data_IF_367190032621
#
_entry.id   IF_367190032621
#
_cell.length_a   1.000
_cell.length_b   1.000
_cell.length_c   1.000
_cell.angle_alpha   90.00
_cell.angle_beta   90.00
_cell.angle_gamma   90.00
#
_symmetry.space_group_name_H-M   'P 1'
#
loop_
_entity.id
_entity.type
_entity.pdbx_description
1 polymer ?
#
# COMPACT_ATOMS: atom_id res chain seq x y z
N UNK A 1 17.34 18.24 6.30
CA UNK A 1 17.68 19.27 4.97
C UNK A 1 16.80 19.85 5.65
N UNK A 2 16.76 21.56 5.17
CA UNK A 2 15.87 22.70 6.06
C UNK A 2 14.04 22.37 5.42
N UNK A 3 13.30 22.26 5.97
CA UNK A 3 11.81 22.48 5.56
C UNK A 3 11.71 23.83 4.98
N UNK A 4 11.92 24.03 3.51
CA UNK A 4 11.77 25.05 3.21
C UNK A 4 10.36 25.39 1.85
N UNK A 5 10.07 26.57 1.97
CA UNK A 5 8.56 26.25 0.88
C UNK A 5 9.12 25.46 -0.31
N UNK A 6 10.24 25.65 -1.12
CA UNK A 6 10.34 25.18 -2.50
C UNK A 6 10.30 23.31 -2.02
N UNK A 7 11.08 23.15 -0.83
CA UNK A 7 10.96 21.77 -0.97
C UNK A 7 9.66 20.96 -0.54
N UNK A 8 8.94 22.04 0.03
CA UNK A 8 7.57 21.44 0.55
C UNK A 8 6.65 21.28 -0.38
N UNK A 9 6.98 21.86 -1.54
CA UNK A 9 6.07 21.74 -2.97
C UNK A 9 6.61 20.38 -3.82
N UNK A 10 8.36 20.11 -3.36
CA UNK A 10 8.37 18.53 -3.60
C UNK A 10 8.18 17.48 -2.52
N UNK A 11 8.02 17.96 -1.79
CA UNK A 11 7.55 16.59 -0.89
C UNK A 11 6.16 16.18 -0.65
N UNK A 12 5.79 17.41 -0.79
CA UNK A 12 4.06 17.29 -0.83
C UNK A 12 3.43 15.88 -1.64
N UNK A 13 2.63 15.24 -0.52
CA UNK A 13 2.42 13.88 -0.86
C UNK A 13 0.72 14.23 -1.28
N UNK A 14 0.10 15.12 -1.57
CA UNK A 14 -1.03 15.44 -1.61
C UNK A 14 -2.44 14.18 -2.40
N UNK A 15 -3.14 14.27 -1.69
CA UNK A 15 -4.02 13.28 -1.44
C UNK A 15 -3.88 12.00 -0.92
N UNK A 16 -3.15 11.86 -0.27
CA UNK A 16 -2.47 10.48 0.73
C UNK A 16 -2.94 10.38 1.91
N UNK A 17 -4.04 9.19 2.17
CA UNK A 17 -4.89 8.91 3.28
C UNK A 17 -3.76 9.37 4.65
N UNK A 18 -3.00 8.45 4.34
CA UNK A 18 -1.86 8.22 5.80
C UNK A 18 -0.57 8.64 4.61
N UNK A 19 0.73 9.30 5.19
CA UNK A 19 2.12 9.61 4.70
C UNK A 19 2.65 8.77 4.27
N UNK A 20 2.15 7.50 4.54
CA UNK A 20 2.94 6.10 3.74
C UNK A 20 2.57 5.51 3.00
N UNK A 21 0.91 6.60 2.14
CA UNK A 21 0.67 5.92 0.94
C UNK A 21 1.25 6.13 -0.37
N UNK A 22 1.03 5.19 -0.95
CA UNK A 22 1.68 5.44 -2.49
C UNK A 22 0.73 6.70 -3.65
N UNK A 23 1.66 7.55 -3.66
CA UNK A 23 1.12 8.99 -4.89
C UNK A 23 0.92 7.62 -6.29
N UNK A 24 -0.31 8.29 -7.28
CA UNK A 24 -0.37 7.60 -8.37
C UNK A 24 0.68 6.96 -9.20
N UNK A 25 1.77 7.91 -9.16
CA UNK A 25 2.90 7.72 -9.89
C UNK A 25 3.71 6.57 -9.38
N UNK A 26 4.08 6.54 -7.91
CA UNK A 26 4.71 5.22 -7.53
C UNK A 26 3.67 4.21 -7.78
N UNK A 27 2.55 4.45 -7.79
CA UNK A 27 1.16 3.12 -8.02
C UNK A 27 1.81 2.47 -9.15
N UNK A 28 2.08 2.99 -10.34
CA UNK A 28 2.19 3.07 -11.36
C UNK A 28 3.25 2.13 -11.72
N UNK A 29 4.43 1.63 -11.19
CA UNK A 29 5.29 1.75 -10.82
C UNK A 29 5.27 0.04 -10.11
N UNK A 30 4.65 -0.05 -9.06
CA UNK A 30 4.40 -1.32 -8.06
C UNK A 30 3.39 -2.39 -8.83
N UNK A 31 2.58 -1.69 -9.16
CA UNK A 31 1.38 -2.17 -10.03
C UNK A 31 1.95 -3.71 -11.31
N UNK A 32 3.05 -2.87 -11.67
CA UNK A 32 3.90 -3.71 -12.66
C UNK A 32 4.50 -5.22 -12.25
N UNK A 33 4.97 -4.92 -11.07
CA UNK A 33 6.03 -5.76 -10.46
C UNK A 33 4.50 -7.21 -9.38
N UNK A 34 3.42 -6.61 -9.52
CA UNK A 34 2.60 -6.98 -8.60
C UNK A 34 2.01 -8.51 -9.64
N UNK A 35 1.92 -9.23 -8.84
CA UNK A 35 1.37 -10.75 -9.95
C UNK A 35 -0.02 -10.62 -10.60
N UNK A 36 0.16 -11.17 -12.03
CA UNK A 36 -0.87 -10.71 -12.54
C UNK A 36 -2.40 -11.08 -11.79
N UNK A 37 -3.78 -11.21 -12.75
CA UNK A 37 -4.43 -11.35 -12.33
C UNK A 37 -4.91 -12.87 -12.32
N UNK A 38 -4.65 -14.26 -11.45
CA UNK A 38 -5.18 -15.08 -11.86
C UNK A 38 -6.45 -15.53 -13.12
N UNK A 39 -5.76 -16.43 -13.93
CA UNK A 39 -6.70 -16.56 -15.36
C UNK A 39 -7.99 -17.51 -14.94
N UNK A 40 -7.56 -18.41 -13.27
CA UNK A 40 -8.58 -19.36 -12.85
C UNK A 40 -8.81 -19.42 -11.83
N UNK A 41 -10.05 -19.76 -11.59
CA UNK A 41 -10.47 -19.47 -10.18
C UNK A 41 -11.51 -18.53 -9.72
N UNK A 42 -11.47 -18.19 -8.41
CA UNK A 42 -12.47 -17.24 -8.15
C UNK A 42 -11.70 -15.47 -8.59
N UNK A 43 -12.23 -15.01 -9.34
CA UNK A 43 -11.72 -13.12 -9.69
C UNK A 43 -11.64 -12.39 -8.42
N UNK A 44 -10.17 -11.85 -8.31
CA UNK A 44 -10.03 -10.94 -7.18
C UNK A 44 -11.16 -9.79 -7.36
N UNK A 45 -11.83 -9.49 -5.88
CA UNK A 45 -12.47 -8.58 -5.56
C UNK A 45 -11.80 -7.40 -4.88
N UNK A 46 -10.38 -7.67 -4.27
CA UNK A 46 -9.83 -6.47 -3.42
C UNK A 46 -9.05 -5.53 -4.59
N UNK A 47 -8.92 -4.52 -4.51
CA UNK A 47 -8.22 -3.31 -4.70
C UNK A 47 -6.65 -3.93 -4.27
N UNK A 48 -5.32 -4.07 -4.86
CA UNK A 48 -4.00 -4.24 -4.79
C UNK A 48 -3.59 -2.84 -4.08
N UNK A 49 -4.43 -1.48 -4.79
CA UNK A 49 -3.39 -0.50 -4.06
C UNK A 49 -3.89 -0.49 -2.85
N UNK A 50 -4.97 -0.92 -2.17
CA UNK A 50 -5.56 -0.54 -0.43
C UNK A 50 -4.91 -1.67 -0.26
N UNK A 51 -4.24 -2.93 -0.27
CA UNK A 51 -3.43 -4.06 0.17
C UNK A 51 -2.13 -3.05 0.30
N UNK A 52 -1.06 -2.54 -0.46
CA UNK A 52 -0.19 -2.43 -0.66
C UNK A 52 -0.17 -0.76 0.35
N UNK A 53 -0.69 -0.48 -0.02
CA UNK A 53 -0.70 0.74 1.25
C UNK A 53 -0.59 0.74 3.05
N UNK A 54 -1.80 -0.39 2.74
CA UNK A 54 -1.68 -1.58 3.88
C UNK A 54 -0.62 -1.78 4.21
N UNK A 55 0.25 -2.34 3.74
CA UNK A 55 1.65 -2.96 4.16
C UNK A 55 2.57 -1.83 4.17
N UNK A 56 2.26 -0.92 3.47
CA UNK A 56 3.36 0.25 3.59
C UNK A 56 3.22 0.92 5.01
N UNK A 57 1.81 0.77 5.30
CA UNK A 57 1.38 1.95 6.65
C UNK A 57 1.99 0.92 7.70
N UNK A 58 1.80 -0.53 7.75
CA UNK A 58 2.20 -1.53 8.65
C UNK A 58 4.20 -1.05 8.76
N UNK A 59 4.69 -1.26 7.52
CA UNK A 59 6.22 -0.66 7.30
C UNK A 59 6.43 0.30 8.18
N UNK A 60 6.03 1.16 7.82
CA UNK A 60 6.52 2.69 8.38
C UNK A 60 5.95 3.35 9.73
N UNK A 61 5.15 2.66 10.12
CA UNK A 61 4.35 2.84 11.24
C UNK A 61 5.26 1.87 12.72
N UNK A 62 5.70 0.73 11.85
CA UNK A 62 6.33 -0.63 12.81
C UNK A 62 5.19 -1.19 13.81
N UNK A 63 3.92 -0.89 13.61
CA UNK A 63 2.82 -1.42 14.39
C UNK A 63 2.46 -3.09 14.26
N UNK A 64 1.79 -3.64 15.28
CA UNK A 64 1.25 -4.91 14.58
C UNK A 64 0.10 -5.14 14.13
N UNK A 65 -0.30 -6.25 13.55
CA UNK A 65 -1.26 -6.51 12.52
C UNK A 65 -2.81 -5.74 12.96
N UNK A 66 -2.56 -6.49 14.48
CA UNK A 66 -4.50 -5.96 15.14
C UNK A 66 -4.57 -4.68 15.07
N UNK A 67 -3.30 -3.38 14.97
CA UNK A 67 -3.42 -1.95 15.26
C UNK A 67 -3.90 -1.96 14.05
N UNK A 68 -4.15 -2.60 12.69
CA UNK A 68 -4.43 -1.91 11.41
C UNK A 68 -5.53 -0.78 11.49
N UNK A 69 -5.55 0.33 10.59
CA UNK A 69 -6.59 1.02 11.31
C UNK A 69 -7.75 0.53 9.88
N UNK A 70 -9.27 0.56 10.40
CA UNK A 70 -10.34 -0.42 10.30
C UNK A 70 -10.70 0.41 8.53
N UNK A 71 -10.13 1.51 8.06
CA UNK A 71 -10.69 2.11 6.89
C UNK A 71 -9.47 1.44 6.08
N UNK A 72 -8.55 0.71 6.20
CA UNK A 72 -8.09 -0.31 5.43
C UNK A 72 -8.86 -1.62 5.24
N UNK A 73 -8.51 -2.39 4.14
CA UNK A 73 -9.20 -3.67 3.78
C UNK A 73 -8.98 -4.63 5.37
N UNK A 74 -9.66 -5.85 5.56
CA UNK A 74 -9.41 -6.48 6.63
C UNK A 74 -7.93 -6.96 6.82
N UNK A 75 -7.58 -6.91 7.78
CA UNK A 75 -6.34 -7.46 8.63
C UNK A 75 -6.22 -9.13 7.96
N UNK A 76 -6.94 -9.98 7.53
CA UNK A 76 -6.71 -10.80 7.38
C UNK A 76 -6.64 -11.27 5.87
N UNK A 77 -7.28 -10.23 5.35
CA UNK A 77 -7.07 -10.20 3.62
C UNK A 77 -5.63 -9.63 3.23
N UNK A 78 -4.80 -8.41 3.84
CA UNK A 78 -3.65 -8.08 4.20
C UNK A 78 -2.69 -8.72 3.87
N UNK A 79 -2.66 -9.68 5.08
CA UNK A 79 -1.71 -10.56 5.49
C UNK A 79 -1.50 -11.90 4.69
N UNK A 80 -2.79 -12.35 4.02
CA UNK A 80 -2.78 -13.36 2.82
C UNK A 80 -2.15 -12.69 1.86
N UNK A 81 -2.28 -11.63 1.57
CA UNK A 81 -1.71 -10.85 0.56
C UNK A 81 0.01 -10.91 0.65
N UNK A 82 0.29 -10.49 1.49
CA UNK A 82 1.47 -10.12 2.01
C UNK A 82 2.11 -11.83 2.09
N UNK A 83 2.04 -12.51 2.53
CA UNK A 83 2.47 -13.85 2.95
C UNK A 83 2.60 -14.24 1.69
N UNK A 84 1.92 -14.21 0.72
CA UNK A 84 1.66 -15.10 -0.99
C UNK A 84 2.42 -14.21 -1.63
N UNK A 85 2.74 -12.69 -1.81
CA UNK A 85 3.81 -11.99 -2.52
C UNK A 85 4.89 -12.29 -1.85
N UNK A 86 5.16 -12.41 -0.84
CA UNK A 86 6.78 -12.82 -0.68
C UNK A 86 7.12 -13.98 -0.41
N UNK A 87 5.94 -14.81 -0.75
CA UNK A 87 6.81 -16.57 -1.17
C UNK A 87 6.94 -16.76 -2.09
N UNK A 88 6.06 -15.69 -3.19
CA UNK A 88 6.04 -15.88 -5.04
C UNK A 88 7.41 -15.56 -5.59
#
# INVERSE_FOLDING_TARGET
MPWTEITRKRYERKAARYASDMTDAEWSVVVRLLPGRNRLGRPRKVNLRDIWDAIQYIAAAGCAWSLLPKDFPPVSTVRYYFYRWRND
#
